data_IF_894921289031
#
_entry.id   IF_894921289031
#
_cell.length_a   1.000
_cell.length_b   1.000
_cell.length_c   1.000
_cell.angle_alpha   90.00
_cell.angle_beta   90.00
_cell.angle_gamma   90.00
#
_symmetry.space_group_name_H-M   'P 1'
#
loop_
_entity.id
_entity.type
_entity.pdbx_description
1 polymer ?
#
# COMPACT_ATOMS: atom_id res chain seq x y z
N UNK A 1 6.98 15.56 -2.00
CA UNK A 1 6.93 14.23 -0.81
C UNK A 1 5.82 13.32 -1.51
N UNK A 2 5.79 11.91 -1.09
CA UNK A 2 4.61 10.73 -0.99
C UNK A 2 4.01 10.13 0.00
N UNK A 3 3.13 9.92 0.25
CA UNK A 3 2.53 9.82 1.65
C UNK A 3 1.65 8.37 0.93
N UNK A 4 2.05 7.45 1.27
CA UNK A 4 1.20 5.70 1.25
C UNK A 4 1.14 5.35 2.32
N UNK A 5 -0.37 4.47 2.46
CA UNK A 5 -0.70 3.91 3.75
C UNK A 5 -2.19 3.35 3.35
N UNK A 6 -2.65 2.58 4.20
CA UNK A 6 -3.56 1.92 4.64
C UNK A 6 -4.46 2.83 4.94
N UNK A 7 -5.82 3.61 5.10
CA UNK A 7 -6.54 4.64 5.29
C UNK A 7 -8.02 4.11 6.57
N UNK A 8 -8.25 3.07 6.00
CA UNK A 8 -9.41 2.36 6.26
C UNK A 8 -10.59 3.18 6.19
N UNK A 9 -10.48 4.18 5.06
CA UNK A 9 -11.57 5.34 5.10
C UNK A 9 -12.00 5.22 3.76
N UNK A 10 -13.38 5.96 3.30
CA UNK A 10 -14.01 6.19 1.78
C UNK A 10 -14.16 7.02 1.39
N UNK A 11 -13.95 7.43 0.12
CA UNK A 11 -14.07 8.37 -0.89
C UNK A 11 -14.09 7.92 -2.22
N UNK A 12 -15.36 8.71 -2.61
CA UNK A 12 -15.27 9.18 -4.43
C UNK A 12 -13.77 9.84 -4.79
N UNK A 13 -12.66 10.40 -3.97
CA UNK A 13 -11.35 10.62 -4.15
C UNK A 13 -10.02 9.68 -5.12
N UNK A 14 -10.56 8.78 -4.29
CA UNK A 14 -9.65 7.63 -4.54
C UNK A 14 -10.28 6.21 -4.76
N UNK A 15 -11.64 6.03 -4.37
CA UNK A 15 -12.33 4.96 -4.89
C UNK A 15 -13.98 5.21 -6.37
N UNK A 16 -13.78 5.03 -7.46
CA UNK A 16 -14.63 4.79 -8.23
C UNK A 16 -16.28 4.43 -7.68
N UNK A 17 -16.35 3.46 -7.01
CA UNK A 17 -17.65 2.72 -6.49
C UNK A 17 -18.14 2.87 -5.21
N UNK A 18 -17.73 4.35 -4.83
CA UNK A 18 -18.08 5.14 -3.85
C UNK A 18 -18.75 6.18 -4.09
N UNK A 19 -20.02 6.29 -3.44
CA UNK A 19 -20.96 7.70 -3.56
C UNK A 19 -20.74 9.19 -2.78
N UNK A 20 -20.18 8.96 -2.20
CA UNK A 20 -19.33 9.77 -1.18
C UNK A 20 -18.63 9.54 -0.01
N UNK A 21 -17.84 9.90 0.60
CA UNK A 21 -16.97 9.96 1.70
C UNK A 21 -17.31 9.67 3.48
N UNK A 22 -17.01 8.22 3.76
CA UNK A 22 -17.41 8.47 5.38
C UNK A 22 -16.35 9.12 5.74
N UNK A 23 -16.82 8.81 7.26
CA UNK A 23 -16.29 10.02 8.31
C UNK A 23 -14.93 10.07 8.22
N UNK A 24 -13.88 8.54 7.96
CA UNK A 24 -12.59 8.95 7.87
C UNK A 24 -12.68 9.17 6.54
N UNK A 25 -13.01 8.96 5.49
CA UNK A 25 -12.41 9.55 4.23
C UNK A 25 -12.73 11.41 4.01
N UNK A 26 -13.66 11.72 4.59
CA UNK A 26 -14.26 12.91 5.00
C UNK A 26 -12.93 13.99 5.50
N UNK A 27 -12.43 13.32 6.60
CA UNK A 27 -11.13 13.72 7.73
C UNK A 27 -10.39 14.10 6.05
N UNK A 28 -9.45 13.15 5.89
CA UNK A 28 -8.67 12.66 4.96
C UNK A 28 -8.77 13.60 3.54
N UNK A 29 -10.04 13.72 3.02
CA UNK A 29 -10.65 14.99 2.08
C UNK A 29 -9.66 16.37 2.39
N UNK A 30 -10.59 16.51 4.03
CA UNK A 30 -10.28 17.90 4.44
C UNK A 30 -8.71 17.97 4.24
N UNK A 31 -8.18 17.19 5.01
CA UNK A 31 -6.53 16.93 4.94
C UNK A 31 -6.01 17.27 3.31
N UNK A 32 -6.05 16.64 2.29
CA UNK A 32 -5.49 16.54 1.58
C UNK A 32 -6.08 17.91 0.79
N UNK A 33 -7.13 18.38 0.62
CA UNK A 33 -6.82 19.97 0.82
C UNK A 33 -6.29 20.95 0.81
N UNK A 34 -6.58 21.15 2.37
CA UNK A 34 -5.78 21.84 3.02
C UNK A 34 -4.49 21.57 3.30
N UNK A 35 -3.87 20.60 2.59
CA UNK A 35 -2.06 20.55 2.56
C UNK A 35 -1.77 20.50 0.95
N UNK A 36 -2.98 20.68 0.36
CA UNK A 36 -2.75 21.02 -1.18
C UNK A 36 -1.77 19.62 -1.66
N UNK A 37 -2.33 18.71 -1.51
CA UNK A 37 -1.94 17.18 -1.70
C UNK A 37 -3.18 17.04 -2.82
N UNK A 38 -2.15 15.81 -4.22
CA UNK A 38 -2.83 14.89 -5.33
C UNK A 38 -2.87 13.73 -4.91
N UNK A 39 -4.08 13.26 -5.04
CA UNK A 39 -4.45 11.70 -5.01
C UNK A 39 -4.13 10.91 -6.60
N UNK A 40 -3.30 9.81 -6.50
CA UNK A 40 -2.92 9.24 -7.82
C UNK A 40 -3.64 7.57 -8.25
N UNK A 41 -4.56 7.47 -7.09
CA UNK A 41 -5.80 6.53 -7.07
C UNK A 41 -6.37 6.65 -8.25
N UNK A 42 -6.72 5.88 -8.95
CA UNK A 42 -7.51 5.82 -10.31
C UNK A 42 -8.75 5.12 -9.79
N UNK A 43 -8.83 4.91 -8.64
CA UNK A 43 -10.18 3.92 -8.13
C UNK A 43 -10.45 2.61 -8.13
N UNK A 44 -9.23 1.97 -8.56
CA UNK A 44 -9.47 0.74 -8.50
C UNK A 44 -9.60 -0.06 -7.06
N UNK A 45 -9.57 -1.43 -7.17
CA UNK A 45 -9.96 -1.83 -5.51
C UNK A 45 -8.31 -2.04 -5.21
N UNK A 46 -8.12 -1.51 -4.55
CA UNK A 46 -6.75 -2.12 -3.35
C UNK A 46 -6.73 -3.10 -2.27
N UNK A 47 -7.80 -4.13 -1.81
CA UNK A 47 -8.56 -5.13 -0.83
C UNK A 47 -9.61 -5.65 -1.46
N UNK A 48 -9.31 -6.73 -0.88
CA UNK A 48 -10.69 -8.12 -1.42
C UNK A 48 -10.89 -9.05 -0.06
N UNK A 49 -11.78 -8.87 0.42
CA UNK A 49 -12.35 -10.29 1.44
C UNK A 49 -12.59 -11.11 0.76
N UNK A 50 -12.42 -12.28 0.90
CA UNK A 50 -12.21 -13.87 0.96
C UNK A 50 -13.31 -13.96 1.07
N UNK A 51 -13.73 -13.91 2.54
CA UNK A 51 -14.84 -14.42 3.03
C UNK A 51 -16.29 -13.27 3.02
N UNK A 52 -16.17 -12.24 2.50
CA UNK A 52 -17.39 -11.56 2.65
C UNK A 52 -17.52 -10.97 1.30
N UNK A 53 -16.51 -11.58 0.15
CA UNK A 53 -16.72 -11.57 -1.26
C UNK A 53 -17.16 -10.15 -1.54
N UNK A 54 -16.39 -9.14 -1.02
CA UNK A 54 -16.40 -8.11 -1.17
C UNK A 54 -14.93 -7.22 -1.15
N UNK A 55 -15.29 -6.24 -2.08
CA UNK A 55 -13.49 -5.27 -2.28
C UNK A 55 -13.86 -4.10 -1.91
N UNK A 56 -13.02 -3.34 -1.61
CA UNK A 56 -12.59 -1.86 -1.14
C UNK A 56 -11.26 -1.19 -1.91
N UNK A 57 -11.40 0.42 -2.16
CA UNK A 57 -10.16 0.67 -2.16
C UNK A 57 -9.74 1.27 -0.77
N UNK A 58 -8.50 0.86 0.26
CA UNK A 58 -8.56 1.28 1.62
C UNK A 58 -6.84 1.88 1.45
N UNK A 59 -6.33 1.56 0.37
CA UNK A 59 -4.90 2.08 0.76
C UNK A 59 -4.76 3.02 -0.76
N UNK A 60 -4.07 3.91 -0.26
CA UNK A 60 -3.92 5.50 -1.10
C UNK A 60 -2.32 6.01 -1.45
N UNK A 61 -2.39 6.66 -2.26
CA UNK A 61 -1.29 7.11 -2.62
C UNK A 61 -1.26 8.67 -2.91
N UNK A 62 -0.44 9.72 -1.84
CA UNK A 62 -1.12 11.30 -1.98
C UNK A 62 0.70 11.56 -2.40
N UNK A 63 0.22 12.83 -3.23
CA UNK A 63 1.77 13.68 -3.81
C UNK A 63 1.41 14.57 -3.64
N UNK A 64 2.41 15.80 -3.75
CA UNK A 64 2.51 17.31 -3.56
C UNK A 64 2.40 17.37 -5.39
N UNK A 65 1.44 18.46 -5.71
CA UNK A 65 1.49 18.34 -7.07
C UNK A 65 2.20 18.19 -7.95
N UNK A 66 3.22 19.32 -7.72
CA UNK A 66 4.90 18.94 -8.63
C UNK A 66 5.47 17.74 -8.85
N UNK A 67 4.91 17.13 -7.87
CA UNK A 67 5.53 15.29 -8.09
C UNK A 67 4.56 14.63 -9.17
N UNK A 68 2.85 14.84 -9.13
CA UNK A 68 2.08 14.11 -9.54
C UNK A 68 2.55 13.65 -10.98
N UNK A 69 2.66 14.65 -12.14
CA UNK A 69 3.34 14.59 -13.07
C UNK A 69 4.66 13.39 -13.47
N UNK A 70 4.57 13.16 -12.52
CA UNK A 70 6.24 12.38 -12.41
C UNK A 70 6.16 11.14 -12.08
N UNK A 71 5.10 10.95 -11.59
CA UNK A 71 4.44 9.58 -10.88
C UNK A 71 3.59 8.75 -12.15
N UNK A 72 3.94 7.42 -12.33
CA UNK A 72 3.12 6.57 -12.88
C UNK A 72 2.44 5.74 -11.70
N UNK A 73 1.12 5.55 -11.24
CA UNK A 73 0.57 4.68 -10.24
C UNK A 73 -0.19 3.64 -11.01
N UNK A 74 0.11 2.12 -10.53
CA UNK A 74 -0.60 1.18 -10.93
C UNK A 74 -1.25 -0.04 -9.55
N UNK A 75 -2.16 -0.39 -9.74
CA UNK A 75 -2.34 -2.24 -8.66
C UNK A 75 -1.58 -3.27 -9.39
N UNK A 76 -0.90 -4.07 -8.92
CA UNK A 76 -0.22 -5.31 -9.30
C UNK A 76 -1.90 -6.21 -9.45
N UNK A 77 -2.14 -6.95 -10.28
CA UNK A 77 -3.28 -8.26 -10.63
C UNK A 77 -2.95 -9.03 -9.20
N UNK A 78 -1.91 -9.30 -8.85
CA UNK A 78 -1.37 -10.06 -7.90
C UNK A 78 -1.62 -9.93 -6.94
N UNK A 79 -1.84 -10.43 -5.39
CA UNK A 79 -2.21 -9.84 -3.96
C UNK A 79 -1.41 -10.66 -2.93
N UNK A 80 -0.50 -11.28 -3.53
CA UNK A 80 0.73 -12.88 -3.04
C UNK A 80 0.38 -13.20 -1.74
N UNK A 81 -1.09 -13.81 -1.63
CA UNK A 81 -1.56 -14.53 -0.36
C UNK A 81 -1.61 -13.01 0.90
N UNK A 82 -2.08 -11.97 0.65
CA UNK A 82 -2.55 -10.72 1.23
C UNK A 82 -4.04 -10.95 0.82
N UNK A 83 -4.90 -10.19 1.74
CA UNK A 83 -6.31 -9.08 1.34
C UNK A 83 -6.13 -8.30 0.29
N UNK A 84 -4.87 -7.59 0.84
CA UNK A 84 -4.41 -6.34 0.29
C UNK A 84 -3.64 -6.60 -1.26
N UNK A 85 -4.21 -5.80 -2.30
CA UNK A 85 -2.96 -5.58 -3.49
C UNK A 85 -1.99 -4.80 -3.47
N UNK A 86 -0.73 -5.06 -3.77
CA UNK A 86 0.01 -4.43 -3.86
C UNK A 86 0.12 -3.15 -4.91
N UNK A 87 0.26 -1.86 -4.54
CA UNK A 87 0.32 -0.46 -5.05
C UNK A 87 1.94 -0.08 -5.75
N UNK A 88 1.89 -0.29 -7.05
CA UNK A 88 3.38 0.09 -7.17
C UNK A 88 3.22 1.79 -8.00
N UNK A 89 4.07 2.74 -7.25
CA UNK A 89 4.03 4.00 -7.18
C UNK A 89 5.78 4.21 -8.33
N UNK A 90 5.78 4.29 -9.54
CA UNK A 90 7.21 4.56 -10.50
C UNK A 90 7.35 6.16 -10.32
N UNK A 91 8.22 6.28 -9.95
CA UNK A 91 8.74 8.04 -10.20
C UNK A 91 9.83 8.51 -10.89
N UNK A 92 9.54 8.85 -12.24
CA UNK A 92 10.15 9.21 -13.35
C UNK A 92 11.34 10.27 -13.31
N UNK A 93 11.86 10.47 -13.66
CA UNK A 93 12.90 11.70 -14.19
C UNK A 93 13.58 12.29 -12.90
N UNK A 94 13.76 11.38 -11.96
CA UNK A 94 14.39 11.53 -10.77
C UNK A 94 16.28 11.09 -11.26
N UNK A 95 17.12 11.89 -11.24
CA UNK A 95 18.23 11.69 -11.67
C UNK A 95 18.66 10.88 -10.66
N UNK A 96 19.60 9.36 -11.69
CA UNK A 96 19.80 7.91 -10.69
C UNK A 96 21.40 8.43 -9.89
N UNK A 97 20.82 9.19 -9.01
CA UNK A 97 21.88 9.50 -8.02
C UNK A 97 21.82 9.04 -7.18
N UNK A 98 21.99 7.60 -6.63
CA UNK A 98 22.00 7.05 -5.03
C UNK A 98 22.82 7.84 -4.33
N UNK A 99 22.45 9.12 -3.54
CA UNK A 99 23.23 9.54 -2.22
C UNK A 99 22.45 9.19 -1.43
N UNK A 100 22.16 8.29 -1.21
CA UNK A 100 21.22 7.41 0.26
C UNK A 100 21.81 5.86 -0.35
N UNK A 101 22.71 5.59 -0.19
CA UNK A 101 23.00 4.01 0.32
C UNK A 101 21.84 3.12 0.61
N UNK A 102 21.57 2.41 -0.11
CA UNK A 102 20.56 0.90 -0.52
C UNK A 102 20.71 0.63 1.19
N UNK A 103 19.57 0.90 2.29
CA UNK A 103 19.51 0.13 3.34
C UNK A 103 20.30 -1.25 3.26
N UNK A 104 21.26 -1.56 3.44
CA UNK A 104 21.70 -2.96 3.07
C UNK A 104 21.62 -3.84 4.43
N UNK A 105 20.63 -4.33 4.35
CA UNK A 105 20.12 -5.24 5.14
C UNK A 105 21.74 -5.98 5.58
N UNK A 106 22.44 -5.92 6.52
CA UNK A 106 23.47 -7.25 6.83
C UNK A 106 23.26 -9.03 6.92
N UNK A 107 22.98 -9.40 5.79
CA UNK A 107 22.29 -10.98 5.91
C UNK A 107 23.15 -11.97 6.59
N UNK A 108 24.67 -11.44 6.54
CA UNK A 108 25.85 -12.10 6.53
C UNK A 108 25.63 -12.63 8.15
N UNK A 109 24.86 -12.50 9.09
CA UNK A 109 25.00 -12.28 10.45
C UNK A 109 23.17 -13.29 10.68
N UNK A 110 22.49 -13.37 9.28
CA UNK A 110 21.33 -14.11 9.76
C UNK A 110 21.72 -15.59 9.21
N UNK A 111 21.15 -16.40 10.48
CA UNK A 111 21.16 -18.01 10.60
C UNK A 111 20.31 -18.63 9.70
N UNK A 112 19.85 -18.62 8.57
CA UNK A 112 18.66 -18.78 7.82
C UNK A 112 18.19 -20.24 8.20
N UNK A 113 19.25 -20.90 8.66
CA UNK A 113 18.54 -22.44 9.06
C UNK A 113 17.58 -22.35 10.63
N UNK A 114 17.93 -21.53 11.33
CA UNK A 114 17.40 -21.19 13.02
C UNK A 114 16.31 -20.48 11.82
N UNK A 115 15.92 -19.55 11.50
CA UNK A 115 14.99 -18.90 11.00
C UNK A 115 13.92 -19.84 10.18
N UNK A 116 14.38 -20.64 9.57
CA UNK A 116 13.15 -21.65 8.39
C UNK A 116 12.79 -22.59 9.55
N UNK A 117 13.62 -22.85 10.98
CA UNK A 117 13.29 -24.13 11.89
C UNK A 117 11.93 -23.30 12.65
N UNK A 118 12.57 -22.09 13.25
CA UNK A 118 11.15 -21.64 13.50
C UNK A 118 9.82 -21.18 12.98
N UNK A 119 9.81 -20.49 11.51
CA UNK A 119 8.64 -20.78 10.89
C UNK A 119 8.05 -22.03 10.56
N UNK A 120 8.78 -23.07 10.40
CA UNK A 120 8.74 -24.82 10.35
C UNK A 120 7.94 -25.13 11.96
N UNK A 121 8.48 -24.48 12.62
CA UNK A 121 7.86 -25.04 14.03
C UNK A 121 6.44 -24.47 14.30
N UNK A 122 6.60 -23.12 14.45
CA UNK A 122 5.06 -22.34 14.17
C UNK A 122 4.02 -22.57 13.69
N UNK A 123 4.42 -22.57 12.15
CA UNK A 123 3.30 -23.20 11.07
C UNK A 123 2.56 -24.71 11.63
N UNK A 124 3.30 -25.62 11.92
CA UNK A 124 3.24 -27.30 12.43
C UNK A 124 2.08 -26.69 14.15
N UNK A 125 2.80 -25.97 14.68
CA UNK A 125 1.68 -25.77 16.14
C UNK A 125 0.69 -25.18 15.93
N UNK A 126 0.51 -24.24 14.65
CA UNK A 126 -1.26 -23.52 14.12
C UNK A 126 -1.83 -24.36 13.82
N UNK A 127 -1.11 -25.55 13.39
CA UNK A 127 -1.69 -26.64 12.29
C UNK A 127 -2.26 -28.00 13.20
N UNK A 128 -2.08 -27.96 14.37
CA UNK A 128 -2.62 -28.91 15.48
C UNK A 128 -3.49 -28.06 16.45
N UNK A 129 -3.54 -26.83 16.35
CA UNK A 129 -5.12 -26.10 17.18
C UNK A 129 -6.01 -25.60 16.84
N UNK A 130 -6.01 -26.16 15.32
CA UNK A 130 -7.26 -26.19 15.11
C UNK A 130 -7.98 -27.65 13.91
#
# INVERSE_FOLDING_TARGET
>A
MIICGDINGKSSLWSQYVHGPDIEGRKLENAISNLNLCCLNDGDFTWFSSDRSSASSLDITLVTPGMAHFCNWNILDVNHGSDHFPIITKINGLSNKPNFGRPSFSTSNINWNTFREECIRFTNEFSYEL
#
